data_IF_698748883424
#
_entry.id   IF_698748883424
#
_cell.length_a   1.000
_cell.length_b   1.000
_cell.length_c   1.000
_cell.angle_alpha   90.00
_cell.angle_beta   90.00
_cell.angle_gamma   90.00
#
_symmetry.space_group_name_H-M   'P 1'
#
loop_
_entity.id
_entity.type
_entity.pdbx_description
1 polymer ?
#
# COMPACT_ATOMS: atom_id res chain seq x y z
N UNK A 1 -8.48 45.17 -25.67
CA UNK A 1 -7.18 44.30 -25.39
C UNK A 1 -6.54 44.30 -27.01
N UNK A 2 -5.08 44.01 -26.94
CA UNK A 2 -4.62 43.72 -28.43
C UNK A 2 -5.59 42.43 -28.69
N UNK A 3 -5.36 42.04 -30.38
CA UNK A 3 -5.66 41.16 -30.99
C UNK A 3 -4.96 40.08 -31.44
N UNK A 4 -3.38 40.81 -31.46
CA UNK A 4 -2.59 40.11 -32.06
C UNK A 4 -1.33 39.79 -30.73
N UNK A 5 -0.46 38.44 -30.81
CA UNK A 5 1.01 38.97 -29.69
C UNK A 5 1.88 39.51 -31.31
N UNK A 6 2.48 40.72 -30.77
CA UNK A 6 3.55 41.23 -31.35
C UNK A 6 4.96 40.57 -30.95
N UNK A 7 5.72 40.50 -31.88
CA UNK A 7 7.22 39.79 -31.53
C UNK A 7 8.00 40.58 -32.45
N UNK A 8 9.18 41.15 -31.79
CA UNK A 8 10.26 42.24 -32.52
C UNK A 8 11.64 42.31 -31.60
N UNK A 9 12.62 41.77 -32.97
CA UNK A 9 13.65 41.37 -33.15
C UNK A 9 14.40 40.13 -31.78
N UNK A 10 13.27 39.14 -32.29
CA UNK A 10 13.80 37.76 -32.01
C UNK A 10 15.25 37.40 -32.11
N UNK A 11 15.97 36.87 -31.14
CA UNK A 11 17.33 36.52 -31.72
C UNK A 11 18.04 35.56 -30.52
N UNK A 12 17.00 34.61 -29.51
CA UNK A 12 17.31 33.14 -29.43
C UNK A 12 18.49 32.64 -30.07
N UNK A 13 19.04 31.36 -29.98
CA UNK A 13 20.31 30.58 -30.78
C UNK A 13 20.24 31.42 -32.03
N UNK A 14 19.83 30.58 -32.89
CA UNK A 14 19.88 31.24 -34.54
C UNK A 14 18.77 32.07 -35.62
N UNK A 15 17.91 32.63 -34.04
CA UNK A 15 17.33 33.17 -35.15
C UNK A 15 18.07 35.00 -35.15
N UNK A 16 17.50 34.76 -36.72
CA UNK A 16 18.13 36.50 -37.31
C UNK A 16 17.06 37.65 -37.17
N UNK A 17 16.98 38.34 -35.79
CA UNK A 17 15.79 39.56 -35.54
C UNK A 17 14.86 39.33 -36.22
N UNK A 18 14.21 38.51 -35.64
CA UNK A 18 12.66 37.87 -36.32
C UNK A 18 11.96 39.02 -35.82
N UNK A 19 10.89 39.24 -36.39
CA UNK A 19 9.83 40.21 -36.06
C UNK A 19 8.31 39.80 -36.77
N UNK A 20 7.60 39.54 -36.14
CA UNK A 20 6.11 39.00 -36.72
C UNK A 20 5.11 39.26 -35.52
N UNK A 21 3.66 39.33 -36.47
CA UNK A 21 2.38 39.50 -35.45
C UNK A 21 1.84 37.86 -35.51
N UNK A 22 1.05 37.41 -34.45
CA UNK A 22 0.43 36.02 -34.20
C UNK A 22 -0.89 36.72 -34.06
N UNK A 23 -1.86 35.93 -34.56
CA UNK A 23 -3.38 36.25 -34.07
C UNK A 23 -3.64 35.67 -33.12
N UNK A 24 -4.42 36.12 -32.03
CA UNK A 24 -4.68 35.86 -30.66
C UNK A 24 -6.08 34.37 -31.23
N UNK A 25 -6.10 33.80 -29.99
CA UNK A 25 -6.53 32.91 -30.05
C UNK A 25 -7.37 31.79 -31.69
N UNK A 26 -6.07 31.93 -31.85
CA UNK A 26 -5.63 30.99 -33.43
C UNK A 26 -5.09 29.52 -32.88
N UNK A 27 -5.46 28.80 -34.10
CA UNK A 27 -4.67 27.35 -33.52
C UNK A 27 -2.79 27.77 -34.80
N UNK A 28 -2.06 28.17 -34.09
CA UNK A 28 -0.99 28.63 -34.74
C UNK A 28 0.07 27.26 -34.32
N UNK A 29 0.40 27.00 -36.18
CA UNK A 29 1.31 26.61 -36.66
C UNK A 29 2.87 27.03 -36.80
N UNK A 30 3.87 26.69 -36.02
CA UNK A 30 4.79 26.94 -36.92
C UNK A 30 5.72 25.61 -37.33
N UNK A 31 5.93 25.62 -38.55
CA UNK A 31 6.54 24.86 -39.73
C UNK A 31 7.49 25.10 -39.96
N UNK A 32 8.46 24.58 -40.76
CA UNK A 32 10.01 24.52 -41.39
C UNK A 32 10.89 23.10 -41.51
N UNK A 33 11.77 23.74 -41.74
CA UNK A 33 13.15 22.28 -42.07
C UNK A 33 13.20 22.45 -40.30
N UNK A 34 14.38 20.99 -40.28
CA UNK A 34 14.99 20.87 -39.14
C UNK A 34 16.28 22.17 -38.78
N UNK A 35 16.31 22.03 -37.75
CA UNK A 35 16.99 23.66 -37.31
C UNK A 35 16.86 24.98 -37.63
N UNK A 36 15.55 25.05 -38.26
CA UNK A 36 15.41 26.33 -39.21
C UNK A 36 14.95 26.95 -37.81
N UNK A 37 15.29 27.34 -36.48
CA UNK A 37 15.04 27.61 -35.35
C UNK A 37 12.98 28.16 -34.99
N UNK A 38 12.40 26.65 -35.59
CA UNK A 38 11.05 27.01 -34.82
C UNK A 38 10.99 26.86 -33.11
N UNK A 39 11.64 25.85 -32.47
CA UNK A 39 11.65 25.90 -31.05
C UNK A 39 12.50 26.53 -30.24
N UNK A 40 13.30 27.56 -30.79
CA UNK A 40 14.23 28.69 -30.49
C UNK A 40 12.85 30.05 -30.56
N UNK A 41 12.21 29.99 -31.68
CA UNK A 41 10.47 30.80 -31.16
C UNK A 41 9.45 30.92 -30.66
N UNK A 42 9.56 29.51 -30.11
CA UNK A 42 8.41 28.85 -29.50
C UNK A 42 8.51 28.72 -28.27
N UNK A 43 9.51 27.63 -27.82
CA UNK A 43 10.05 27.26 -26.37
C UNK A 43 10.52 28.51 -25.75
N UNK A 44 12.14 28.52 -26.52
CA UNK A 44 12.83 29.57 -26.09
C UNK A 44 12.66 30.90 -26.09
N UNK A 45 11.86 31.74 -26.49
CA UNK A 45 11.52 32.89 -26.87
C UNK A 45 10.43 33.50 -26.23
N UNK A 46 8.92 32.78 -26.84
CA UNK A 46 7.46 32.93 -26.55
C UNK A 46 7.42 32.02 -25.14
N UNK A 47 7.54 31.19 -25.10
CA UNK A 47 7.20 30.48 -24.10
C UNK A 47 7.71 30.58 -22.90
N UNK A 48 9.12 30.58 -22.63
CA UNK A 48 9.72 31.58 -21.84
C UNK A 48 9.21 33.02 -21.52
N UNK A 49 9.14 33.75 -22.28
CA UNK A 49 8.80 35.01 -21.91
C UNK A 49 7.40 34.90 -21.47
N UNK A 50 6.90 33.91 -21.64
CA UNK A 50 5.21 34.02 -20.80
C UNK A 50 5.35 33.15 -19.96
N UNK A 51 6.09 32.57 -19.64
CA UNK A 51 5.91 31.48 -18.43
C UNK A 51 6.76 32.80 -16.94
N UNK A 52 7.86 33.30 -17.70
CA UNK A 52 8.61 34.31 -16.77
C UNK A 52 7.84 35.65 -16.71
N UNK A 53 7.49 36.15 -17.42
CA UNK A 53 6.08 37.17 -16.70
C UNK A 53 4.68 37.17 -16.12
N UNK A 54 4.45 35.40 -16.24
CA UNK A 54 3.62 35.15 -15.10
C UNK A 54 4.00 34.76 -13.96
N UNK A 55 5.12 34.44 -13.40
CA UNK A 55 5.91 34.06 -12.44
C UNK A 55 6.42 35.05 -11.71
N UNK A 56 6.99 36.32 -12.35
CA UNK A 56 7.28 37.59 -11.96
C UNK A 56 5.72 38.41 -11.63
N UNK A 57 4.81 38.15 -11.35
CA UNK A 57 3.57 38.66 -11.38
C UNK A 57 3.05 38.17 -10.12
N UNK A 58 3.41 36.98 -9.26
CA UNK A 58 3.56 36.21 -8.05
C UNK A 58 4.30 36.75 -7.04
N UNK A 59 4.30 36.33 -5.55
CA UNK A 59 4.86 36.64 -4.66
C UNK A 59 5.81 37.06 -4.88
N UNK A 60 6.27 38.61 -3.49
CA UNK A 60 7.69 39.35 -3.61
C UNK A 60 8.83 38.45 -3.01
N UNK A 61 8.66 37.05 -2.53
CA UNK A 61 9.04 35.85 -1.87
C UNK A 61 9.52 35.15 -3.49
N UNK A 62 8.20 34.41 -4.12
CA UNK A 62 8.86 33.95 -5.34
C UNK A 62 9.59 34.49 -6.53
N UNK A 63 9.52 36.02 -6.57
CA UNK A 63 10.63 36.78 -7.43
C UNK A 63 12.07 36.36 -6.71
N UNK A 64 12.45 36.15 -5.60
CA UNK A 64 13.66 36.10 -5.05
C UNK A 64 14.45 34.41 -5.39
N UNK A 65 13.24 34.06 -5.42
CA UNK A 65 13.75 32.51 -5.98
C UNK A 65 13.37 31.85 -7.85
N UNK A 66 13.11 33.04 -8.27
CA UNK A 66 13.08 33.32 -9.51
C UNK A 66 14.22 33.85 -10.38
N UNK A 67 15.57 33.75 -9.50
CA UNK A 67 16.87 33.95 -10.07
C UNK A 67 17.57 33.69 -11.30
N UNK A 68 17.62 34.06 -12.09
CA UNK A 68 18.46 34.07 -13.51
C UNK A 68 17.69 33.55 -14.18
N UNK A 69 16.47 33.65 -14.15
CA UNK A 69 15.89 33.29 -15.77
C UNK A 69 16.07 33.83 -16.48
N UNK A 70 17.21 33.19 -17.27
CA UNK A 70 18.08 33.99 -18.59
C UNK A 70 16.73 34.62 -19.35
N UNK A 71 16.66 36.08 -19.30
CA UNK A 71 15.65 37.06 -20.11
C UNK A 71 15.59 36.03 -21.61
N UNK A 72 15.30 36.44 -22.34
CA UNK A 72 15.32 35.15 -23.73
C UNK A 72 15.83 37.06 -24.92
N UNK A 73 16.64 36.79 -25.68
CA UNK A 73 17.14 37.77 -26.75
C UNK A 73 16.03 37.90 -27.22
N UNK A 74 15.04 39.08 -27.25
CA UNK A 74 13.99 39.73 -27.82
C UNK A 74 13.97 40.98 -27.15
N UNK A 75 13.77 42.14 -28.45
CA UNK A 75 13.43 43.40 -28.14
C UNK A 75 12.16 43.58 -27.48
N UNK A 76 11.16 43.39 -27.70
CA UNK A 76 9.74 43.05 -27.60
C UNK A 76 8.85 42.48 -28.01
N UNK A 77 7.92 41.95 -26.85
CA UNK A 77 6.73 40.88 -26.68
C UNK A 77 5.49 41.83 -26.31
N UNK A 78 4.23 41.86 -27.18
CA UNK A 78 3.31 42.56 -26.35
C UNK A 78 1.87 41.15 -26.80
N UNK A 79 1.00 41.60 -25.77
CA UNK A 79 -0.15 40.79 -25.80
C UNK A 79 0.05 39.27 -25.68
N UNK A 80 1.22 38.92 -24.89
CA UNK A 80 1.55 37.58 -24.38
C UNK A 80 0.84 37.28 -23.33
N UNK A 81 -0.29 35.97 -23.43
CA UNK A 81 -0.62 35.52 -22.51
C UNK A 81 0.35 34.33 -21.54
N UNK A 82 -0.18 34.25 -20.16
CA UNK A 82 0.92 33.10 -19.28
C UNK A 82 0.38 31.91 -20.41
N UNK A 83 2.21 31.28 -20.34
CA UNK A 83 2.15 30.50 -21.57
C UNK A 83 2.37 29.02 -20.56
N UNK A 84 2.18 27.75 -21.45
CA UNK A 84 1.75 26.42 -21.10
C UNK A 84 3.11 25.34 -22.12
N UNK A 85 4.05 25.22 -21.42
CA UNK A 85 5.11 24.24 -22.49
C UNK A 85 4.15 22.48 -22.34
N UNK A 86 3.89 22.32 -23.51
CA UNK A 86 3.73 20.83 -23.59
C UNK A 86 4.39 20.35 -24.38
N UNK A 87 5.43 19.54 -23.72
CA UNK A 87 6.48 18.66 -25.10
C UNK A 87 6.77 17.51 -24.60
N UNK A 88 7.63 16.84 -25.07
CA UNK A 88 7.78 15.29 -25.30
C UNK A 88 8.56 14.88 -24.08
N UNK A 89 9.44 15.62 -23.38
CA UNK A 89 10.06 15.13 -21.92
C UNK A 89 9.89 14.73 -21.74
N UNK A 90 10.63 13.36 -21.46
CA UNK A 90 9.72 12.08 -20.64
C UNK A 90 9.65 13.01 -19.04
N UNK A 91 8.56 12.31 -18.59
CA UNK A 91 7.97 12.54 -17.32
C UNK A 91 8.58 11.58 -16.19
N UNK A 92 10.02 12.34 -15.36
CA UNK A 92 10.64 12.24 -14.49
C UNK A 92 10.20 10.20 -14.14
N UNK A 93 11.21 9.33 -14.14
CA UNK A 93 11.01 7.99 -13.88
C UNK A 93 11.12 7.96 -12.59
N UNK A 94 10.10 7.96 -11.66
CA UNK A 94 9.00 8.00 -10.40
C UNK A 94 8.80 6.40 -10.34
N UNK A 95 9.20 5.46 -9.65
CA UNK A 95 8.61 4.46 -9.50
C UNK A 95 7.09 4.29 -9.02
N UNK A 96 7.17 5.43 -8.15
CA UNK A 96 5.72 5.44 -7.38
C UNK A 96 4.65 6.72 -7.93
N UNK A 97 4.98 7.24 -9.23
CA UNK A 97 4.39 7.41 -10.10
C UNK A 97 3.53 6.83 -10.97
N UNK A 98 2.46 6.76 -11.24
CA UNK A 98 1.80 5.84 -12.31
C UNK A 98 0.74 6.74 -13.20
N UNK A 99 -0.23 6.42 -14.21
CA UNK A 99 -0.62 7.41 -14.94
C UNK A 99 -2.10 7.95 -13.81
N UNK A 100 -2.66 6.99 -12.80
CA UNK A 100 -3.63 7.79 -12.45
C UNK A 100 -3.21 8.85 -11.51
N UNK A 101 -2.06 8.50 -10.49
CA UNK A 101 -0.90 10.24 -10.08
C UNK A 101 -0.83 11.35 -10.83
N UNK A 102 -0.36 10.54 -12.11
CA UNK A 102 -0.11 11.64 -12.70
C UNK A 102 -1.40 12.95 -13.40
N UNK A 103 -2.19 12.01 -13.60
CA UNK A 103 -3.62 12.46 -14.06
C UNK A 103 -4.78 12.95 -12.78
N UNK A 104 -4.14 12.75 -11.43
CA UNK A 104 -4.68 12.93 -10.52
C UNK A 104 -5.75 12.18 -10.25
N UNK A 105 -6.72 11.19 -11.55
CA UNK A 105 -7.65 10.40 -11.18
C UNK A 105 -7.44 9.50 -9.85
N UNK A 106 -6.49 9.14 -9.62
CA UNK A 106 -6.14 8.22 -8.32
C UNK A 106 -6.28 9.16 -7.06
N UNK A 107 -6.37 10.05 -7.10
CA UNK A 107 -6.62 11.25 -5.98
C UNK A 107 -8.47 11.43 -5.48
N UNK A 108 -9.03 11.42 -6.84
CA UNK A 108 -10.65 11.42 -6.83
C UNK A 108 -10.93 10.23 -6.38
N UNK A 109 -10.36 8.97 -6.99
CA UNK A 109 -10.57 7.60 -6.59
C UNK A 109 -10.06 6.99 -4.86
N UNK A 110 -9.44 7.81 -4.69
CA UNK A 110 -9.08 8.01 -2.79
C UNK A 110 -10.66 8.24 -2.25
N UNK A 111 -10.94 9.76 -2.56
CA UNK A 111 -11.94 10.66 -2.47
C UNK A 111 -13.05 9.44 -2.02
N UNK A 112 -13.91 9.18 -3.34
CA UNK A 112 -14.51 8.14 -3.85
C UNK A 112 -14.46 7.11 -3.05
N UNK A 113 -13.79 6.16 -2.54
CA UNK A 113 -13.76 5.23 -1.62
C UNK A 113 -13.35 5.69 -0.67
N UNK A 114 -13.10 6.37 0.20
CA UNK A 114 -13.47 7.33 1.20
C UNK A 114 -14.44 7.01 2.10
N UNK A 115 -15.45 7.89 0.97
CA UNK A 115 -16.82 8.21 1.01
C UNK A 115 -17.53 7.18 0.80
N UNK A 116 -17.59 6.45 0.15
CA UNK A 116 -19.05 5.52 -0.53
C UNK A 116 -18.29 4.29 -0.29
N UNK A 117 -17.35 3.87 0.19
CA UNK A 117 -16.68 2.60 0.10
C UNK A 117 -17.33 1.90 1.21
N UNK A 118 -17.19 0.62 1.11
CA UNK A 118 -18.34 0.17 2.13
C UNK A 118 -17.25 -1.13 2.43
N UNK A 119 -16.44 -0.78 3.69
CA UNK A 119 -15.14 -1.86 3.95
C UNK A 119 -16.09 -3.28 4.41
N UNK A 120 -15.09 -4.06 3.93
CA UNK A 120 -15.06 -6.05 4.29
C UNK A 120 -13.89 -6.31 5.35
N UNK A 121 -14.24 -7.33 6.07
CA UNK A 121 -13.24 -8.11 6.95
C UNK A 121 -12.30 -9.25 5.47
N UNK A 122 -11.19 -8.60 5.99
CA UNK A 122 -9.78 -9.29 4.94
C UNK A 122 -10.09 -10.52 5.11
N UNK A 123 -10.80 -11.45 5.97
CA UNK A 123 -10.27 -12.90 6.65
C UNK A 123 -11.67 -13.88 6.35
N UNK A 124 -12.95 -12.78 6.40
CA UNK A 124 -14.58 -13.58 6.23
C UNK A 124 -15.08 -12.90 5.36
N UNK A 125 -14.85 -11.87 5.05
CA UNK A 125 -15.94 -10.76 3.57
C UNK A 125 -16.68 -10.04 4.62
N UNK A 126 -17.07 -10.31 5.46
CA UNK A 126 -18.13 -9.31 6.15
C UNK A 126 -17.96 -7.77 5.93
N UNK A 127 -19.16 -7.43 6.06
CA UNK A 127 -19.17 -6.09 5.83
C UNK A 127 -18.81 -5.54 7.36
N UNK A 128 -18.06 -4.54 7.39
CA UNK A 128 -17.78 -3.35 8.11
C UNK A 128 -18.15 -2.30 8.77
N UNK A 129 -19.26 -2.12 9.78
CA UNK A 129 -20.08 -0.86 10.02
C UNK A 129 -19.23 0.04 11.13
N UNK A 130 -19.33 1.06 11.04
CA UNK A 130 -19.45 1.97 12.13
C UNK A 130 -20.34 2.58 12.06
N UNK A 131 -20.63 2.92 13.75
CA UNK A 131 -22.13 4.05 13.47
C UNK A 131 -21.79 4.47 15.32
N UNK A 132 -22.35 5.99 15.42
CA UNK A 132 -22.07 6.47 16.21
C UNK A 132 -23.50 6.21 17.57
N UNK A 133 -23.49 6.22 18.48
CA UNK A 133 -24.42 6.23 19.35
C UNK A 133 -25.77 7.33 18.96
N UNK A 134 -25.87 8.46 18.48
CA UNK A 134 -27.33 8.85 17.66
C UNK A 134 -27.25 8.06 16.58
N UNK A 135 -26.49 7.67 15.62
CA UNK A 135 -27.07 6.89 14.66
C UNK A 135 -27.56 5.85 14.92
N UNK A 136 -27.36 4.96 15.97
CA UNK A 136 -27.85 3.80 16.46
C UNK A 136 -29.13 4.39 16.79
N UNK A 137 -29.37 5.24 17.79
CA UNK A 137 -30.54 5.25 18.53
C UNK A 137 -31.47 5.74 17.90
N UNK A 138 -31.06 6.53 16.23
CA UNK A 138 -32.01 6.86 15.56
C UNK A 138 -32.62 5.98 14.61
N UNK A 139 -31.79 4.69 14.30
CA UNK A 139 -31.93 3.24 13.86
C UNK A 139 -32.76 2.50 14.23
N UNK A 140 -32.69 2.45 15.80
CA UNK A 140 -34.18 1.94 16.56
C UNK A 140 -34.95 2.41 16.94
N UNK A 141 -35.41 4.06 16.86
CA UNK A 141 -36.37 4.55 16.20
C UNK A 141 -37.21 4.49 15.35
N UNK A 142 -36.76 3.99 14.35
CA UNK A 142 -37.36 3.91 12.89
C UNK A 142 -37.97 1.95 12.71
N UNK A 143 -36.88 1.54 13.62
CA UNK A 143 -37.00 -0.01 13.52
C UNK A 143 -37.89 -0.53 15.01
N UNK A 144 -37.57 -0.12 15.94
CA UNK A 144 -38.97 -0.88 17.33
C UNK A 144 -40.50 -0.03 16.91
N UNK A 145 -41.26 -1.06 17.29
CA UNK A 145 -42.50 -0.77 17.47
C UNK A 145 -42.49 -0.23 19.30
N UNK A 146 -43.42 1.11 19.07
CA UNK A 146 -43.86 1.62 20.75
C UNK A 146 -44.04 0.09 21.37
N UNK A 147 -43.82 -0.04 22.80
CA UNK A 147 -43.76 -0.80 23.81
C UNK A 147 -43.15 -1.84 23.68
N UNK A 148 -42.26 -1.96 22.64
CA UNK A 148 -41.19 -2.97 22.39
C UNK A 148 -40.53 -3.42 23.95
N UNK A 149 -39.92 -4.98 23.89
CA UNK A 149 -39.28 -5.03 25.01
C UNK A 149 -37.76 -5.39 24.95
N UNK A 150 -36.66 -4.24 24.72
CA UNK A 150 -35.44 -5.06 24.51
C UNK A 150 -34.59 -4.98 25.49
N UNK A 151 -33.53 -5.86 25.24
CA UNK A 151 -32.51 -6.07 25.86
C UNK A 151 -31.28 -5.31 25.13
N UNK A 152 -30.77 -4.63 25.75
CA UNK A 152 -29.13 -3.82 25.66
C UNK A 152 -27.96 -5.01 26.20
N UNK A 153 -27.19 -5.70 25.10
CA UNK A 153 -26.06 -6.50 25.44
C UNK A 153 -24.86 -5.90 24.82
N UNK A 154 -24.17 -6.14 25.79
CA UNK A 154 -22.53 -5.89 25.45
C UNK A 154 -21.59 -7.35 25.09
N UNK A 155 -21.57 -7.51 24.13
CA UNK A 155 -21.13 -9.13 23.79
C UNK A 155 -19.40 -8.65 24.27
N UNK A 156 -19.15 -9.69 25.62
CA UNK A 156 -17.78 -9.91 25.76
C UNK A 156 -16.72 -11.28 25.22
N UNK A 157 -17.63 -12.29 24.69
CA UNK A 157 -17.07 -12.94 23.78
C UNK A 157 -17.84 -14.08 23.37
N UNK A 158 -17.58 -13.92 21.97
CA UNK A 158 -18.49 -14.74 20.74
C UNK A 158 -17.45 -16.36 20.44
N UNK A 159 -17.94 -17.36 20.74
CA UNK A 159 -17.32 -18.60 19.97
C UNK A 159 -16.12 -18.80 20.59
N UNK A 160 -15.61 -17.98 21.72
CA UNK A 160 -14.53 -17.98 22.30
C UNK A 160 -14.34 -19.00 23.52
N UNK A 161 -12.94 -19.41 23.64
CA UNK A 161 -12.64 -20.64 24.49
C UNK A 161 -12.16 -19.73 25.81
N UNK A 162 -12.77 -20.30 27.14
CA UNK A 162 -12.01 -19.59 28.07
C UNK A 162 -13.24 -19.63 29.76
N UNK A 163 -12.88 -19.74 30.52
CA UNK A 163 -13.50 -19.64 31.91
C UNK A 163 -14.01 -18.37 32.41
N UNK A 164 -13.54 -17.02 31.55
CA UNK A 164 -13.91 -15.85 32.33
C UNK A 164 -14.07 -14.82 33.28
N UNK A 165 -13.80 -16.10 34.81
CA UNK A 165 -13.92 -15.38 35.91
C UNK A 165 -13.38 -13.98 36.45
N UNK A 166 -12.67 -13.73 35.60
CA UNK A 166 -12.19 -12.39 36.08
C UNK A 166 -12.57 -11.32 35.44
N UNK A 167 -13.23 -11.54 34.38
CA UNK A 167 -14.26 -10.54 33.75
C UNK A 167 -15.81 -10.51 34.65
N UNK A 168 -15.89 -12.03 35.36
CA UNK A 168 -17.63 -11.75 35.77
C UNK A 168 -17.27 -11.05 37.39
N UNK A 169 -16.05 -11.05 37.80
CA UNK A 169 -15.87 -10.67 39.37
C UNK A 169 -15.18 -9.03 38.52
N UNK A 170 -15.08 -8.61 37.44
CA UNK A 170 -15.04 -7.05 37.27
C UNK A 170 -15.90 -6.74 37.33
N UNK A 171 -17.19 -7.26 36.35
CA UNK A 171 -18.60 -6.63 36.48
C UNK A 171 -19.96 -6.60 37.30
N UNK A 172 -19.00 -7.65 38.41
CA UNK A 172 -19.74 -7.36 40.10
C UNK A 172 -19.46 -6.22 40.48
N UNK A 173 -17.99 -6.13 40.61
CA UNK A 173 -17.26 -4.89 41.31
C UNK A 173 -18.00 -3.74 40.72
N UNK A 174 -18.19 -3.66 39.13
CA UNK A 174 -18.87 -2.36 38.79
C UNK A 174 -20.40 -2.57 39.02
N UNK A 175 -20.99 -3.49 39.28
CA UNK A 175 -22.42 -3.29 39.61
C UNK A 175 -23.67 -3.62 38.85
N UNK A 176 -22.71 -4.67 38.13
CA UNK A 176 -23.80 -5.42 37.14
C UNK A 176 -24.17 -6.56 37.62
N UNK A 177 -25.67 -7.00 37.74
CA UNK A 177 -26.21 -7.80 38.16
C UNK A 177 -26.50 -9.15 37.34
N UNK A 178 -26.43 -8.78 35.95
CA UNK A 178 -26.37 -9.66 35.35
C UNK A 178 -26.15 -10.15 33.67
N UNK A 179 -25.50 -11.41 33.17
CA UNK A 179 -24.66 -11.98 32.48
C UNK A 179 -25.86 -13.19 31.98
N UNK A 180 -25.70 -13.17 30.26
CA UNK A 180 -25.66 -14.29 28.98
C UNK A 180 -24.77 -14.62 29.07
N UNK A 181 -24.97 -16.44 28.84
CA UNK A 181 -23.57 -17.10 28.70
C UNK A 181 -24.31 -18.30 27.93
N UNK A 182 -23.98 -18.61 26.85
CA UNK A 182 -25.07 -19.60 25.88
C UNK A 182 -26.37 -19.11 25.69
N UNK A 183 -26.98 -18.50 25.95
CA UNK A 183 -28.21 -17.67 26.09
C UNK A 183 -28.94 -18.00 26.99
N UNK A 184 -28.19 -18.51 28.11
CA UNK A 184 -29.16 -18.38 29.41
C UNK A 184 -28.25 -17.59 30.15
N UNK A 185 -29.36 -16.58 30.57
CA UNK A 185 -28.99 -15.28 31.92
C UNK A 185 -29.52 -15.71 33.30
N UNK A 186 -27.75 -15.52 33.40
CA UNK A 186 -27.11 -15.61 35.26
C UNK A 186 -27.26 -14.32 36.09
N UNK A 187 -27.82 -14.84 37.30
CA UNK A 187 -27.01 -13.83 38.14
C UNK A 187 -25.54 -13.49 38.61
N UNK A 188 -24.97 -12.49 38.18
CA UNK A 188 -23.43 -12.33 38.43
C UNK A 188 -23.11 -12.51 40.13
N UNK A 189 -24.51 -12.89 40.43
CA UNK A 189 -24.57 -13.03 42.29
C UNK A 189 -24.31 -14.39 42.20
N UNK A 190 -24.51 -15.73 41.56
CA UNK A 190 -24.65 -16.65 41.67
C UNK A 190 -23.07 -17.64 41.05
N UNK A 191 -22.53 -18.71 41.66
CA UNK A 191 -21.27 -19.31 40.75
C UNK A 191 -21.53 -19.66 39.41
N UNK A 192 -20.87 -19.29 38.50
CA UNK A 192 -21.37 -19.22 36.98
C UNK A 192 -19.87 -20.22 36.92
N UNK A 193 -20.55 -21.77 36.81
CA UNK A 193 -19.15 -22.48 36.13
C UNK A 193 -19.60 -23.47 34.88
N UNK A 194 -18.17 -22.98 33.97
CA UNK A 194 -17.87 -22.55 32.58
C UNK A 194 -16.53 -23.37 31.97
N UNK A 195 -16.93 -24.29 31.05
CA UNK A 195 -15.92 -25.08 30.82
C UNK A 195 -14.78 -24.33 29.98
N UNK A 196 -13.73 -24.25 30.67
CA UNK A 196 -12.56 -23.65 29.42
C UNK A 196 -12.21 -24.39 28.38
N UNK A 197 -12.58 -25.73 27.86
CA UNK A 197 -12.45 -26.50 27.00
C UNK A 197 -13.26 -26.16 25.93
N UNK A 198 -14.29 -25.33 25.86
CA UNK A 198 -16.08 -25.56 25.29
C UNK A 198 -15.74 -23.90 24.44
N UNK A 199 -16.46 -23.86 23.73
CA UNK A 199 -16.80 -22.67 22.79
C UNK A 199 -17.95 -21.76 23.21
N UNK A 200 -17.84 -20.72 23.85
CA UNK A 200 -18.66 -19.77 24.82
C UNK A 200 -19.05 -18.47 24.32
N UNK A 201 -20.28 -18.49 24.09
CA UNK A 201 -20.73 -16.84 23.96
C UNK A 201 -21.37 -16.21 24.81
N UNK A 202 -20.72 -15.23 25.44
CA UNK A 202 -20.76 -14.46 26.45
C UNK A 202 -21.54 -12.62 26.03
N UNK A 203 -22.68 -12.48 26.49
CA UNK A 203 -23.01 -10.68 26.69
C UNK A 203 -23.08 -10.43 27.77
N UNK A 204 -22.72 -9.39 28.16
CA UNK A 204 -22.95 -9.06 29.50
C UNK A 204 -24.61 -7.81 29.30
N UNK A 205 -25.17 -8.17 30.52
CA UNK A 205 -26.69 -7.35 30.36
C UNK A 205 -26.87 -6.30 30.73
N UNK A 206 -26.54 -4.96 30.32
CA UNK A 206 -26.64 -3.45 30.45
C UNK A 206 -27.46 -2.85 30.73
N UNK A 207 -28.81 -3.25 30.32
CA UNK A 207 -30.04 -2.58 30.12
C UNK A 207 -30.86 -3.29 29.78
N UNK A 208 -32.31 -3.37 30.56
CA UNK A 208 -33.74 -3.98 29.92
C UNK A 208 -34.49 -3.11 30.23
N UNK A 209 -35.21 -2.30 28.72
CA UNK A 209 -36.07 -1.07 28.43
C UNK A 209 -37.43 -1.51 27.59
N UNK A 210 -38.18 -0.92 27.79
CA UNK A 210 -38.91 -0.73 26.94
C UNK A 210 -39.13 0.30 26.15
N UNK A 211 -39.03 0.02 24.92
CA UNK A 211 -38.93 1.33 23.84
C UNK A 211 -40.16 2.48 23.80
N UNK A 212 -39.75 3.62 24.29
CA UNK A 212 -40.55 4.72 24.46
C UNK A 212 -40.31 6.11 23.72
N UNK A 213 -40.92 6.57 22.44
CA UNK A 213 -40.04 7.55 21.78
C UNK A 213 -40.19 9.12 22.51
N UNK A 214 -40.41 9.31 23.78
CA UNK A 214 -40.12 10.22 24.69
C UNK A 214 -38.71 10.54 25.09
N UNK A 215 -38.19 11.72 25.58
CA UNK A 215 -37.11 12.55 25.42
C UNK A 215 -36.49 11.75 26.65
N UNK A 216 -37.07 11.34 27.64
CA UNK A 216 -36.28 11.01 29.00
C UNK A 216 -35.66 9.48 28.87
N UNK A 217 -36.61 8.75 27.94
CA UNK A 217 -36.52 6.94 27.52
C UNK A 217 -35.43 7.21 26.18
N UNK A 218 -35.37 8.07 25.04
CA UNK A 218 -34.46 8.11 24.44
C UNK A 218 -33.12 8.71 25.03
N UNK A 219 -33.00 9.43 25.87
CA UNK A 219 -31.58 9.47 26.90
C UNK A 219 -31.34 8.33 27.62
N UNK A 220 -31.68 7.78 28.21
CA UNK A 220 -31.30 6.55 28.78
C UNK A 220 -31.31 5.49 27.84
N UNK A 221 -31.74 5.05 26.74
CA UNK A 221 -31.32 4.35 25.66
C UNK A 221 -30.11 5.26 25.17
N UNK A 222 -29.76 6.13 24.92
CA UNK A 222 -28.59 6.32 24.75
C UNK A 222 -27.08 6.11 25.74
N UNK A 223 -27.86 7.09 27.03
CA UNK A 223 -26.41 6.11 28.12
C UNK A 223 -26.68 4.76 28.01
N UNK A 224 -27.09 3.94 27.82
CA UNK A 224 -27.53 2.53 28.08
C UNK A 224 -26.68 2.09 27.23
N UNK A 225 -26.46 2.40 25.84
CA UNK A 225 -26.32 1.96 24.79
C UNK A 225 -24.28 2.68 24.75
N UNK A 226 -23.94 3.57 25.13
CA UNK A 226 -22.80 4.20 25.35
C UNK A 226 -21.83 3.23 26.51
N UNK A 227 -22.81 2.92 27.49
CA UNK A 227 -22.24 2.13 28.42
C UNK A 227 -21.93 0.95 28.10
N UNK A 228 -22.98 0.24 27.13
CA UNK A 228 -22.54 -1.35 26.18
C UNK A 228 -21.45 -1.17 25.51
N UNK A 229 -21.45 -0.25 24.77
CA UNK A 229 -20.15 -0.16 23.61
C UNK A 229 -18.89 -0.13 24.51
N UNK A 230 -19.00 0.94 25.69
CA UNK A 230 -17.62 0.56 26.54
C UNK A 230 -17.38 -0.50 26.89
N UNK A 231 -17.96 -1.32 27.42
CA UNK A 231 -17.36 -2.55 28.00
C UNK A 231 -17.74 -3.35 26.88
N UNK A 232 -18.22 -3.69 26.20
CA UNK A 232 -18.27 -4.64 24.61
C UNK A 232 -16.68 -4.16 23.67
N UNK A 233 -15.75 -3.53 24.13
CA UNK A 233 -14.97 -2.99 22.99
C UNK A 233 -15.47 -2.18 22.06
N UNK A 234 -16.17 -1.75 22.02
CA UNK A 234 -17.16 -0.54 21.08
C UNK A 234 -17.94 -1.80 20.19
N UNK A 235 -18.68 -2.60 21.07
CA UNK A 235 -19.93 -3.07 20.28
C UNK A 235 -20.82 -3.46 21.40
N UNK A 236 -21.89 -3.42 20.51
CA UNK A 236 -23.78 -3.62 21.17
C UNK A 236 -24.34 -4.46 20.35
N UNK A 237 -25.65 -5.49 21.23
CA UNK A 237 -26.22 -6.20 20.43
C UNK A 237 -27.76 -5.55 21.46
N UNK A 238 -28.02 -5.58 20.48
CA UNK A 238 -29.61 -5.17 20.91
C UNK A 238 -30.33 -6.33 20.45
N UNK A 239 -31.48 -7.07 21.84
CA UNK A 239 -32.61 -8.04 21.15
C UNK A 239 -33.68 -7.59 21.95
N UNK A 240 -34.92 -8.21 20.96
CA UNK A 240 -35.61 -7.87 21.05
C UNK A 240 -36.74 -8.95 21.61
N UNK A 241 -37.36 -8.73 22.79
CA UNK A 241 -37.43 -10.26 24.06
C UNK A 241 -39.22 -10.58 23.14
N UNK A 242 -39.67 -10.48 22.80
CA UNK A 242 -41.16 -10.72 21.91
C UNK A 242 -40.95 -11.38 20.47
N UNK A 243 -39.78 -11.02 19.89
CA UNK A 243 -40.00 -11.69 18.48
C UNK A 243 -38.40 -12.08 18.28
N UNK A 244 -37.39 -11.95 19.17
CA UNK A 244 -36.00 -12.62 19.33
C UNK A 244 -35.53 -12.45 18.20
N UNK A 245 -35.18 -10.97 17.87
CA UNK A 245 -34.58 -9.91 16.55
C UNK A 245 -33.58 -10.12 17.04
N UNK A 246 -32.27 -10.01 16.81
CA UNK A 246 -30.98 -9.31 17.36
C UNK A 246 -30.36 -8.24 16.01
N UNK A 247 -29.74 -7.26 16.54
CA UNK A 247 -29.01 -6.02 15.98
C UNK A 247 -27.77 -5.87 16.67
N UNK A 248 -26.74 -5.73 15.90
CA UNK A 248 -25.77 -5.55 16.52
C UNK A 248 -25.14 -4.53 15.50
N UNK A 249 -24.36 -3.34 16.42
CA UNK A 249 -24.16 -2.25 16.22
C UNK A 249 -22.23 -2.23 16.77
N UNK A 250 -21.78 -1.21 16.05
CA UNK A 250 -20.30 -1.26 16.64
C UNK A 250 -19.84 0.47 16.24
N UNK A 251 -18.98 1.07 17.24
CA UNK A 251 -18.42 1.83 17.05
C UNK A 251 -17.46 2.49 16.07
N UNK A 252 -16.65 1.43 15.75
CA UNK A 252 -15.17 0.87 15.40
C UNK A 252 -15.19 0.04 13.94
N UNK A 253 -14.88 -0.01 13.05
CA UNK A 253 -14.74 -0.84 11.74
C UNK A 253 -13.62 -1.81 12.20
N UNK A 254 -14.67 -2.88 13.09
CA UNK A 254 -14.49 -4.00 13.94
C UNK A 254 -14.93 -5.00 12.46
N UNK A 255 -13.89 -6.01 13.16
CA UNK A 255 -14.84 -7.73 12.28
C UNK A 255 -15.28 -8.21 13.82
N UNK A 256 -16.70 -8.32 14.27
CA UNK A 256 -17.15 -9.13 15.23
C UNK A 256 -17.21 -10.64 15.45
N UNK A 257 -16.61 -11.53 14.53
CA UNK A 257 -16.33 -12.87 14.69
C UNK A 257 -14.63 -12.80 14.68
N UNK A 258 -13.92 -12.08 13.57
CA UNK A 258 -12.63 -12.08 13.41
C UNK A 258 -11.76 -11.38 14.54
N UNK A 259 -12.69 -10.30 15.11
CA UNK A 259 -11.85 -8.76 15.64
C UNK A 259 -10.88 -8.67 15.21
N UNK A 260 -10.44 -8.61 13.70
CA UNK A 260 -10.28 -8.00 12.83
C UNK A 260 -10.33 -6.22 12.73
N UNK A 261 -9.94 -5.12 13.26
CA UNK A 261 -10.00 -3.64 13.38
C UNK A 261 -9.47 -3.17 11.99
N UNK A 262 -10.33 -2.27 11.05
CA UNK A 262 -9.54 -1.55 10.47
C UNK A 262 -9.24 0.03 10.84
N UNK A 263 -8.31 1.08 10.75
CA UNK A 263 -8.61 2.33 11.22
C UNK A 263 -9.80 3.27 10.53
N UNK A 264 -9.84 4.26 10.80
CA UNK A 264 -10.92 5.05 10.54
C UNK A 264 -10.62 5.31 8.46
N UNK A 265 -11.83 5.33 7.99
CA UNK A 265 -11.74 5.35 6.68
C UNK A 265 -11.21 6.90 6.05
N UNK A 266 -10.53 6.88 5.70
CA UNK A 266 -10.09 7.96 5.05
C UNK A 266 -9.16 8.07 3.67
N UNK A 267 -9.24 9.57 3.03
CA UNK A 267 -8.39 9.33 1.55
C UNK A 267 -7.37 8.62 2.01
N UNK A 268 -6.44 8.75 2.95
CA UNK A 268 -4.90 8.86 3.26
C UNK A 268 -4.49 7.36 3.22
N UNK A 269 -5.79 6.60 3.67
CA UNK A 269 -5.49 5.25 4.01
C UNK A 269 -5.49 4.32 2.40
N UNK A 270 -6.28 5.04 1.69
CA UNK A 270 -6.06 4.63 0.09
C UNK A 270 -4.89 4.95 -0.74
N UNK A 271 -4.12 5.73 -0.18
CA UNK A 271 -2.61 6.03 -0.64
C UNK A 271 -1.61 5.10 -0.26
N UNK A 272 -1.08 4.50 -1.32
CA UNK A 272 0.17 3.46 -1.79
C UNK A 272 1.37 4.54 -1.43
N UNK A 273 1.31 6.17 -1.53
CA UNK A 273 2.63 6.78 -1.49
C UNK A 273 2.97 6.83 -0.15
N UNK A 274 1.70 6.76 1.31
CA UNK A 274 1.74 7.05 2.53
C UNK A 274 2.46 6.07 3.96
N UNK A 275 2.90 5.81 4.18
CA UNK A 275 2.85 4.62 5.22
C UNK A 275 1.55 4.05 5.24
N UNK A 276 0.37 5.02 5.38
CA UNK A 276 -1.38 4.16 6.44
C UNK A 276 -1.78 3.56 5.69
N UNK A 277 -1.37 3.72 3.62
CA UNK A 277 -1.76 2.81 2.75
C UNK A 277 -0.88 1.88 2.01
N UNK A 278 0.43 2.54 2.36
CA UNK A 278 1.64 1.57 1.92
C UNK A 278 1.22 0.02 2.20
N UNK A 279 1.54 -0.57 1.34
CA UNK A 279 1.78 -2.40 1.79
C UNK A 279 2.49 -2.41 2.30
N UNK A 280 2.85 -2.91 3.47
CA UNK A 280 4.08 -3.28 4.01
C UNK A 280 5.38 -4.59 3.86
N UNK A 281 4.98 -5.19 2.81
CA UNK A 281 6.12 -5.73 2.00
C UNK A 281 7.02 -5.00 1.11
N UNK A 282 6.24 -4.10 0.06
CA UNK A 282 6.57 -3.29 -1.00
C UNK A 282 7.34 -1.83 -0.33
N UNK A 283 6.64 -1.47 0.85
CA UNK A 283 6.15 0.09 0.91
C UNK A 283 5.80 0.95 0.18
N UNK A 284 4.43 0.07 -0.48
CA UNK A 284 3.97 0.85 -1.37
C UNK A 284 4.42 1.02 -3.04
N UNK A 285 5.45 0.54 -3.90
CA UNK A 285 6.20 0.16 -4.57
C UNK A 285 5.45 -0.59 -6.09
N UNK A 286 4.57 -1.81 -5.51
CA UNK A 286 3.77 -2.87 -5.82
C UNK A 286 4.13 -4.07 -6.60
N UNK A 287 5.91 -3.78 -6.17
CA UNK A 287 6.75 -5.18 -7.33
C UNK A 287 7.92 -4.88 -5.98
N UNK A 288 8.17 -6.34 -5.72
CA UNK A 288 9.56 -6.78 -4.75
C UNK A 288 10.58 -7.08 -6.31
N UNK A 289 11.94 -6.55 -5.48
CA UNK A 289 13.11 -7.19 -7.00
C UNK A 289 13.56 -8.92 -6.51
N UNK A 290 13.43 -9.62 -6.93
CA UNK A 290 14.46 -11.21 -6.59
C UNK A 290 15.06 -11.69 -7.72
N UNK A 291 15.65 -12.61 -7.96
CA UNK A 291 16.53 -12.99 -8.36
C UNK A 291 15.81 -14.36 -8.92
N UNK A 292 15.76 -13.96 -10.45
CA UNK A 292 14.96 -15.34 -11.21
C UNK A 292 15.89 -15.96 -11.50
N UNK A 293 16.02 -17.31 -11.25
CA UNK A 293 16.64 -18.44 -11.29
C UNK A 293 16.96 -18.83 -12.92
N UNK A 294 15.96 -18.72 -13.62
CA UNK A 294 15.91 -18.98 -14.79
C UNK A 294 16.79 -17.34 -16.23
N UNK A 295 16.43 -16.36 -15.87
CA UNK A 295 17.65 -15.70 -15.86
C UNK A 295 19.09 -16.05 -15.84
N UNK A 296 18.80 -16.35 -14.43
CA UNK A 296 20.77 -17.07 -14.43
C UNK A 296 21.31 -17.76 -15.00
N UNK A 297 20.64 -18.95 -15.52
CA UNK A 297 20.93 -19.78 -16.71
C UNK A 297 20.73 -19.90 -17.73
N UNK A 298 21.48 -19.99 -19.02
CA UNK A 298 20.98 -20.90 -20.39
C UNK A 298 21.01 -22.30 -20.45
N UNK A 299 19.73 -22.24 -20.81
CA UNK A 299 19.46 -23.84 -21.04
C UNK A 299 19.75 -24.43 -21.75
N UNK A 300 20.73 -24.10 -22.74
CA UNK A 300 21.44 -24.84 -24.10
C UNK A 300 22.74 -25.29 -23.93
N UNK A 301 23.69 -24.19 -22.66
CA UNK A 301 24.90 -24.06 -22.62
C UNK A 301 25.13 -25.66 -21.50
N UNK A 302 26.36 -26.46 -21.75
CA UNK A 302 26.89 -26.77 -20.68
C UNK A 302 27.43 -26.41 -19.31
N UNK A 303 27.62 -26.33 -18.02
CA UNK A 303 27.70 -26.13 -17.43
C UNK A 303 29.62 -25.27 -17.82
N UNK A 304 30.14 -26.20 -18.00
CA UNK A 304 31.60 -26.14 -18.25
C UNK A 304 31.47 -24.82 -19.63
N UNK A 305 30.52 -24.73 -20.19
CA UNK A 305 30.39 -23.46 -21.36
C UNK A 305 29.98 -22.25 -20.81
N UNK A 306 29.40 -22.46 -19.31
CA UNK A 306 28.92 -21.28 -18.65
C UNK A 306 27.42 -20.94 -18.63
N UNK A 307 26.54 -22.18 -18.51
CA UNK A 307 25.72 -22.42 -17.90
C UNK A 307 24.78 -21.51 -17.29
N UNK A 308 25.44 -21.19 -16.20
CA UNK A 308 25.58 -20.36 -14.98
C UNK A 308 26.24 -19.12 -15.35
N UNK A 309 25.50 -17.89 -15.57
CA UNK A 309 25.90 -17.01 -16.61
C UNK A 309 26.88 -15.95 -15.74
N UNK A 310 26.08 -16.05 -14.27
CA UNK A 310 27.06 -14.84 -13.08
C UNK A 310 28.46 -15.57 -12.87
N UNK A 311 28.65 -16.88 -13.42
CA UNK A 311 29.32 -17.79 -12.19
C UNK A 311 30.12 -18.66 -13.69
N UNK A 312 30.98 -17.88 -14.21
CA UNK A 312 31.84 -18.68 -15.62
C UNK A 312 32.96 -19.11 -15.20
N UNK A 313 33.54 -18.32 -14.14
CA UNK A 313 34.99 -18.66 -13.61
C UNK A 313 35.22 -18.61 -11.79
N UNK A 314 36.46 -19.01 -11.42
CA UNK A 314 36.82 -18.38 -10.04
C UNK A 314 36.05 -19.71 -9.23
N UNK A 315 36.22 -19.41 -7.64
CA UNK A 315 35.83 -20.39 -6.53
C UNK A 315 34.77 -21.01 -6.71
N UNK A 316 33.71 -19.77 -7.26
CA UNK A 316 31.96 -20.28 -7.48
C UNK A 316 31.86 -21.40 -8.74
N UNK A 317 32.64 -21.16 -9.34
CA UNK A 317 32.39 -22.13 -10.64
C UNK A 317 32.97 -23.37 -10.11
N UNK A 318 33.79 -23.47 -9.73
CA UNK A 318 34.46 -24.58 -9.18
C UNK A 318 33.69 -25.87 -7.72
N UNK A 319 33.09 -25.42 -7.29
CA UNK A 319 32.24 -25.05 -6.21
C UNK A 319 30.90 -25.66 -7.29
N UNK A 320 30.27 -25.36 -8.10
CA UNK A 320 29.41 -25.54 -9.01
C UNK A 320 29.59 -26.85 -9.75
N UNK A 321 30.93 -27.20 -10.55
CA UNK A 321 31.02 -28.10 -11.16
C UNK A 321 31.16 -29.58 -10.22
N UNK A 322 31.51 -28.99 -8.94
CA UNK A 322 32.01 -30.00 -7.64
C UNK A 322 30.68 -30.81 -7.24
N UNK A 323 29.54 -29.91 -7.23
CA UNK A 323 28.39 -30.53 -6.91
C UNK A 323 27.47 -30.70 -7.81
N UNK A 324 27.80 -30.33 -9.24
CA UNK A 324 27.04 -31.21 -10.09
C UNK A 324 27.86 -32.74 -10.28
N UNK A 325 29.09 -32.92 -10.32
CA UNK A 325 29.54 -34.21 -10.58
C UNK A 325 29.09 -34.85 -8.94
N UNK A 326 29.23 -34.75 -7.85
CA UNK A 326 29.18 -35.40 -7.07
C UNK A 326 27.17 -35.92 -7.05
N UNK A 327 26.34 -35.15 -7.29
CA UNK A 327 24.81 -35.81 -7.72
C UNK A 327 25.06 -36.35 -9.09
N UNK A 328 25.85 -36.46 -9.64
CA UNK A 328 25.94 -37.97 -11.06
C UNK A 328 25.58 -36.83 -12.31
N UNK A 329 25.70 -35.66 -12.09
CA UNK A 329 25.45 -34.33 -13.22
C UNK A 329 26.83 -34.70 -14.15
N UNK A 330 26.90 -34.14 -15.51
CA UNK A 330 28.07 -34.15 -16.43
C UNK A 330 28.01 -32.62 -16.65
N UNK A 331 29.59 -32.18 -16.82
CA UNK A 331 29.52 -31.35 -17.13
C UNK A 331 29.60 -30.84 -18.58
N UNK A 332 29.83 -31.26 -19.33
CA UNK A 332 29.80 -31.53 -20.97
C UNK A 332 28.20 -31.48 -21.59
N UNK A 333 27.37 -31.52 -20.69
CA UNK A 333 25.54 -32.13 -21.45
C UNK A 333 25.10 -30.55 -21.13
N UNK A 334 24.22 -30.61 -22.07
CA UNK A 334 23.15 -28.57 -22.18
C UNK A 334 22.71 -28.93 -20.10
N UNK A 335 22.71 -27.68 -19.83
CA UNK A 335 22.12 -27.71 -18.85
C UNK A 335 20.30 -28.39 -18.48
N UNK A 336 19.73 -28.30 -19.57
CA UNK A 336 18.25 -28.38 -19.46
C UNK A 336 17.76 -30.04 -19.56
N UNK A 337 19.25 -31.11 -20.27
CA UNK A 337 19.05 -32.44 -20.01
C UNK A 337 19.78 -32.58 -18.46
N UNK A 338 20.35 -31.78 -17.87
CA UNK A 338 20.81 -32.25 -16.70
C UNK A 338 19.61 -32.80 -15.55
N UNK A 339 19.80 -33.80 -14.39
CA UNK A 339 18.48 -34.59 -13.73
C UNK A 339 18.15 -33.43 -12.62
N UNK A 340 16.88 -33.32 -12.66
CA UNK A 340 16.20 -32.34 -11.82
C UNK A 340 16.98 -32.08 -10.58
N UNK A 341 17.17 -33.05 -9.79
CA UNK A 341 18.65 -33.28 -8.56
C UNK A 341 19.56 -32.47 -8.14
N UNK A 342 20.34 -32.22 -10.10
CA UNK A 342 21.92 -31.67 -10.47
C UNK A 342 21.37 -30.00 -10.06
N UNK A 343 20.31 -29.75 -11.19
CA UNK A 343 20.03 -28.18 -11.09
C UNK A 343 19.58 -27.89 -9.68
N UNK A 344 18.74 -28.06 -9.02
CA UNK A 344 18.07 -28.36 -7.76
C UNK A 344 19.19 -28.17 -7.03
N UNK A 345 20.33 -28.90 -6.73
CA UNK A 345 21.48 -28.52 -6.02
C UNK A 345 22.48 -27.62 -6.73
N UNK A 346 22.91 -27.71 -7.91
CA UNK A 346 23.27 -26.25 -7.77
C UNK A 346 22.93 -24.74 -7.84
N UNK A 347 21.55 -24.43 -7.64
CA UNK A 347 20.73 -23.69 -7.71
C UNK A 347 20.46 -23.04 -6.21
N UNK A 348 19.87 -24.22 -5.47
CA UNK A 348 19.46 -23.61 -4.16
C UNK A 348 20.38 -24.85 -3.00
N UNK A 349 21.48 -25.26 -3.78
CA UNK A 349 22.07 -25.58 -2.37
C UNK A 349 21.93 -26.89 -2.30
N UNK A 350 22.92 -27.55 -0.90
CA UNK A 350 23.01 -29.56 -0.89
C UNK A 350 22.70 -29.19 0.42
N UNK A 351 21.86 -30.63 1.51
CA UNK A 351 22.23 -30.64 2.91
C UNK A 351 23.46 -31.44 3.11
N UNK A 352 24.11 -32.25 2.30
CA UNK A 352 25.38 -33.09 2.25
C UNK A 352 26.59 -31.96 2.19
N UNK A 353 27.43 -32.62 3.18
CA UNK A 353 28.84 -32.02 3.15
C UNK A 353 29.39 -32.53 1.84
N UNK A 354 29.88 -31.41 0.79
CA UNK A 354 30.40 -31.86 -0.39
C UNK A 354 31.95 -31.44 -0.10
N UNK A 355 33.21 -32.03 -0.28
CA UNK A 355 34.42 -31.35 -0.41
C UNK A 355 34.72 -30.40 -1.37
N UNK A 356 35.13 -29.37 -0.56
CA UNK A 356 35.62 -28.17 -1.60
C UNK A 356 37.23 -28.02 -1.03
N UNK A 357 37.59 -28.07 -2.51
CA UNK A 357 39.50 -27.37 -2.16
C UNK A 357 39.59 -26.21 -2.45
N UNK A 358 40.13 -25.43 -1.49
CA UNK A 358 40.12 -24.16 -1.33
C UNK A 358 41.79 -24.30 -1.69
N UNK A 359 42.34 -23.15 -2.84
CA UNK A 359 43.98 -22.82 -3.63
C UNK A 359 44.06 -21.76 -2.78
N UNK A 360 45.39 -21.48 -2.86
CA UNK A 360 46.14 -20.03 -2.16
C UNK A 360 47.62 -20.08 -2.48
N UNK A 361 47.98 -19.03 -2.36
CA UNK A 361 49.41 -18.69 -3.42
C UNK A 361 50.67 -19.75 -2.07
N UNK A 362 50.48 -20.13 -1.40
CA UNK A 362 51.12 -20.84 -0.87
C UNK A 362 50.87 -22.61 -0.43
N UNK A 363 49.63 -22.90 -0.85
CA UNK A 363 48.90 -24.25 -0.72
C UNK A 363 47.37 -24.55 -1.06
N UNK A 364 47.20 -25.76 -0.27
CA UNK A 364 45.90 -25.71 -0.24
C UNK A 364 45.32 -26.59 0.47
N UNK A 365 43.70 -26.28 0.89
CA UNK A 365 43.08 -26.81 2.13
C UNK A 365 42.12 -27.64 1.61
N UNK A 366 41.36 -28.81 2.50
CA UNK A 366 40.04 -29.47 1.70
C UNK A 366 39.27 -28.93 2.96
N UNK A 367 37.91 -28.91 3.06
CA UNK A 367 36.84 -28.92 3.78
C UNK A 367 35.72 -29.24 3.32
N UNK A 368 35.06 -30.37 3.98
CA UNK A 368 33.84 -30.67 3.70
C UNK A 368 32.47 -29.85 4.53
N UNK A 369 31.86 -28.97 3.50
CA UNK A 369 30.44 -28.26 3.93
C UNK A 369 29.61 -28.47 2.70
N UNK A 370 28.30 -27.90 3.25
CA UNK A 370 27.18 -27.57 2.68
C UNK A 370 26.94 -26.58 1.86
N UNK A 371 26.93 -27.38 0.24
CA UNK A 371 27.02 -25.68 -1.12
C UNK A 371 25.79 -25.28 -0.25
N UNK A 372 25.94 -23.89 -0.35
CA UNK A 372 24.91 -22.69 -0.38
C UNK A 372 23.85 -22.74 -1.01
N UNK A 373 24.39 -23.62 -2.90
CA UNK A 373 23.36 -22.32 -4.07
C UNK A 373 23.63 -21.41 -4.40
N UNK A 374 23.77 -21.47 -5.45
CA UNK A 374 24.17 -20.11 -6.56
C UNK A 374 23.27 -19.35 -6.67
N UNK A 375 21.55 -19.52 -6.71
CA UNK A 375 20.71 -18.79 -6.80
C UNK A 375 20.59 -18.05 -5.21
N UNK A 376 20.85 -18.89 -3.86
CA UNK A 376 20.99 -18.58 -2.56
C UNK A 376 22.14 -17.68 -2.46
N UNK A 377 22.89 -18.15 -2.87
CA UNK A 377 24.24 -17.50 -2.54
C UNK A 377 23.93 -15.69 -3.01
N UNK A 378 23.31 -15.05 -4.33
CA UNK A 378 22.80 -14.28 -4.94
C UNK A 378 21.88 -13.69 -4.74
N UNK A 379 20.52 -14.31 -3.84
CA UNK A 379 19.96 -13.89 -3.36
C UNK A 379 20.41 -13.29 -1.56
N UNK A 380 21.63 -14.00 -0.84
CA UNK A 380 21.77 -13.36 0.22
C UNK A 380 23.04 -12.26 -0.09
N UNK A 381 23.91 -11.90 -1.24
CA UNK A 381 24.63 -11.00 -1.15
C UNK A 381 23.77 -9.64 -1.79
N UNK A 382 22.43 -9.47 -2.59
CA UNK A 382 21.78 -8.89 -3.01
C UNK A 382 21.57 -8.29 -1.64
N UNK A 383 20.94 -9.05 -0.49
CA UNK A 383 20.50 -8.43 0.57
C UNK A 383 21.12 -7.70 1.76
N UNK A 384 22.51 -8.58 1.80
CA UNK A 384 23.55 -8.15 2.52
C UNK A 384 24.47 -7.24 2.17
N UNK A 385 24.75 -6.65 0.80
CA UNK A 385 25.31 -5.61 0.32
C UNK A 385 24.92 -4.49 0.84
N UNK A 386 25.93 -4.04 0.70
CA UNK A 386 26.21 -2.24 1.28
C UNK A 386 26.73 -1.42 -0.50
N UNK A 387 27.68 -2.27 -1.15
CA UNK A 387 28.05 -1.61 -2.30
C UNK A 387 26.59 -1.83 -2.99
N UNK A 388 26.40 -0.20 -3.69
CA UNK A 388 25.49 0.00 -4.75
C UNK A 388 26.22 -0.88 -5.93
N UNK A 389 27.44 -0.79 -6.28
CA UNK A 389 28.06 -1.31 -7.55
C UNK A 389 27.63 -2.97 -7.67
N UNK A 390 27.99 -4.00 -6.51
CA UNK A 390 27.65 -5.23 -6.67
C UNK A 390 25.76 -5.32 -6.69
N UNK A 391 25.14 -4.14 -6.08
CA UNK A 391 23.72 -4.47 -6.48
C UNK A 391 23.40 -4.08 -7.96
N UNK A 392 24.07 -3.48 -8.83
CA UNK A 392 23.44 -3.19 -9.94
C UNK A 392 24.37 -4.12 -10.41
N UNK A 393 25.25 -4.36 -10.77
CA UNK A 393 26.05 -6.30 -11.15
C UNK A 393 25.16 -7.27 -10.98
N UNK A 394 24.00 -7.63 -9.45
CA UNK A 394 23.20 -8.73 -9.93
C UNK A 394 21.67 -7.98 -10.49
N UNK A 395 21.60 -6.87 -10.54
CA UNK A 395 20.55 -6.58 -11.51
C UNK A 395 20.40 -6.47 -12.72
N UNK A 396 21.68 -6.73 -13.46
CA UNK A 396 22.21 -6.30 -14.63
C UNK A 396 21.70 -8.23 -15.62
#
# INVERSE_FOLDING_TARGET
MLNSIIIKGAREHNLKNVSLSLPRNAFIVITGLSGSGKSSLAFDTIYAEGQRRYLESLSSYARQFLGDMKKPEVEMIEGLSPAVAIDQKTVSHNPRSTVGTVTEIYDYLRLLYAHIGIPHCSKCGRELSRMSVDEIVDILIQELGEEEKILILSPIAREKRGEYKKDFESFRKKGYSKIRVDNIIYDLEEDIQIDKNNRHTIHLVVDRLKFQKDKDHLQRLADSIELALKEGNGFVEIEETDTQRNFLYSEDYTCPVCGISIPSITPKIFSFNTPWGACKSCTGLGYTMEVDPDLMIDPELPIEKGAVKMFKEGYMYDAIARVAEFYGGRLDVPWKDLPKKVRDAVLFGTEEKIKHRHEFTDGFYEMARPFEGAHTNLVRRYRETNSAEIRSWIES
#
